data_IF_211222616814
#
_entry.id   IF_211222616814
#
_cell.length_a   1.000
_cell.length_b   1.000
_cell.length_c   1.000
_cell.angle_alpha   90.00
_cell.angle_beta   90.00
_cell.angle_gamma   90.00
#
_symmetry.space_group_name_H-M   'P 1'
#
loop_
_entity.id
_entity.type
_entity.pdbx_description
1 polymer ?
#
# COMPACT_ATOMS: atom_id res chain seq x y z
N UNK A 1 12.82 17.65 1.39
CA UNK A 1 12.68 16.74 2.12
C UNK A 1 13.43 15.66 2.99
N UNK A 2 13.87 14.90 3.73
CA UNK A 2 14.69 14.02 3.81
C UNK A 2 13.56 12.68 4.16
N UNK A 3 13.70 11.20 3.93
CA UNK A 3 13.26 10.48 3.61
C UNK A 3 14.00 9.41 4.66
N UNK A 4 12.91 9.28 5.82
CA UNK A 4 13.18 8.72 6.85
C UNK A 4 12.96 7.09 7.44
N UNK A 5 13.60 6.55 8.13
CA UNK A 5 13.39 4.90 8.04
C UNK A 5 11.30 5.36 8.56
N UNK A 6 11.46 6.06 9.51
CA UNK A 6 9.61 6.88 9.61
C UNK A 6 8.82 6.54 8.67
N UNK A 7 9.54 7.30 7.72
CA UNK A 7 8.37 7.46 6.32
C UNK A 7 7.88 6.21 5.41
N UNK A 8 9.34 4.98 5.54
CA UNK A 8 9.23 4.10 5.14
C UNK A 8 8.32 2.84 5.71
N UNK A 9 8.81 2.84 7.55
CA UNK A 9 7.46 2.32 7.79
C UNK A 9 6.23 2.47 7.74
N UNK A 10 5.91 4.31 7.61
CA UNK A 10 4.47 4.40 7.71
C UNK A 10 4.08 4.08 6.56
N UNK A 11 4.60 3.80 5.25
CA UNK A 11 4.19 3.29 3.66
C UNK A 11 3.59 1.30 3.90
N UNK A 12 4.68 1.13 4.64
CA UNK A 12 4.71 0.04 4.66
C UNK A 12 3.35 -0.71 5.84
N UNK A 13 3.49 -0.05 6.68
CA UNK A 13 2.40 -0.07 7.32
C UNK A 13 0.75 0.56 6.70
N UNK A 14 0.77 1.15 5.81
CA UNK A 14 -0.44 1.34 4.97
C UNK A 14 -0.59 0.31 4.25
N UNK A 15 0.14 0.19 3.81
CA UNK A 15 0.02 -1.07 2.37
C UNK A 15 0.04 -2.35 3.09
N UNK A 16 -0.36 -2.52 4.37
CA UNK A 16 -0.44 -3.75 5.12
C UNK A 16 -1.91 -3.43 5.48
N UNK A 17 -2.56 -2.69 6.02
CA UNK A 17 -4.10 -2.37 5.92
C UNK A 17 -4.51 -2.39 4.67
N UNK A 18 -4.49 -1.92 4.11
CA UNK A 18 -4.71 -1.96 2.81
C UNK A 18 -4.91 -3.35 2.28
N UNK A 19 -3.84 -4.15 2.45
CA UNK A 19 -3.51 -5.76 2.00
C UNK A 19 -4.81 -6.46 3.12
N UNK A 20 -4.89 -6.00 4.61
CA UNK A 20 -5.74 -7.08 5.32
C UNK A 20 -7.10 -6.16 4.76
N UNK A 21 -7.20 -5.50 4.40
CA UNK A 21 -8.81 -4.88 3.82
C UNK A 21 -9.06 -5.85 2.93
N UNK A 22 -7.89 -5.65 1.69
CA UNK A 22 -8.48 -6.80 0.51
C UNK A 22 -8.92 -8.59 0.58
N UNK A 23 -7.76 -8.51 1.80
CA UNK A 23 -7.99 -10.34 2.04
C UNK A 23 -9.46 -10.32 2.73
N UNK A 24 -9.47 -9.55 3.70
CA UNK A 24 -11.14 -9.73 4.21
C UNK A 24 -12.20 -9.43 3.23
N UNK A 25 -12.07 -8.21 2.77
CA UNK A 25 -13.56 -8.21 1.54
C UNK A 25 -13.37 -9.59 0.63
N UNK A 26 -11.87 -10.16 0.18
CA UNK A 26 -12.14 -11.13 -0.70
C UNK A 26 -13.05 -12.20 0.20
N UNK A 27 -13.35 -12.51 1.61
CA UNK A 27 -13.23 -14.12 1.96
C UNK A 27 -14.98 -13.18 2.71
N UNK A 28 -15.70 -12.19 1.79
CA UNK A 28 -17.04 -12.00 2.07
C UNK A 28 -17.61 -13.15 0.88
N UNK A 29 -18.58 -13.39 1.28
CA UNK A 29 -19.42 -14.01 -0.47
C UNK A 29 -20.43 -13.04 -0.91
N UNK A 30 -21.16 -12.29 -0.44
CA UNK A 30 -21.53 -10.82 -1.02
C UNK A 30 -21.24 -9.55 -0.89
N UNK A 31 -20.98 -8.82 -1.91
CA UNK A 31 -20.08 -7.46 -1.94
C UNK A 31 -21.74 -6.36 -2.54
N UNK A 32 -21.61 -5.58 -1.72
CA UNK A 32 -22.39 -4.35 -2.51
C UNK A 32 -21.79 -3.61 -3.72
N UNK A 33 -22.51 -2.93 -4.58
CA UNK A 33 -21.91 -2.14 -5.61
C UNK A 33 -20.57 -1.11 -4.82
N UNK A 34 -21.24 -0.36 -3.96
CA UNK A 34 -20.14 0.55 -2.93
C UNK A 34 -19.03 -0.62 -2.59
N UNK A 35 -19.48 -1.55 -2.02
CA UNK A 35 -17.99 -2.39 -1.75
C UNK A 35 -16.97 -2.50 -2.39
N UNK A 36 -17.78 -2.71 -3.68
CA UNK A 36 -16.65 -3.50 -4.92
C UNK A 36 -16.01 -1.97 -5.74
N UNK A 37 -16.54 -0.83 -5.52
CA UNK A 37 -15.61 0.47 -5.21
C UNK A 37 -14.59 0.41 -4.59
N UNK A 38 -14.56 0.59 -3.38
CA UNK A 38 -13.82 0.97 -2.48
C UNK A 38 -12.59 -0.05 -2.62
N UNK A 39 -13.26 -1.77 -2.78
CA UNK A 39 -12.32 -2.64 -2.80
C UNK A 39 -11.19 -2.49 -4.48
N UNK A 40 -12.12 -1.73 -5.22
CA UNK A 40 -10.93 -1.25 -6.39
C UNK A 40 -10.56 -0.21 -6.04
N UNK A 41 -10.84 0.93 -5.23
CA UNK A 41 -10.12 1.71 -4.68
C UNK A 41 -8.55 2.01 -3.99
N UNK A 42 -9.41 0.41 -2.79
CA UNK A 42 -8.38 0.53 -1.74
C UNK A 42 -6.90 -0.22 -3.06
N UNK A 43 -7.56 -1.41 -3.49
CA UNK A 43 -6.72 -2.12 -4.59
C UNK A 43 -5.13 -0.91 -5.13
N UNK A 44 -5.93 0.19 -6.10
CA UNK A 44 -4.88 0.85 -6.44
C UNK A 44 -4.60 1.89 -5.92
N UNK A 45 -4.83 2.21 -4.54
CA UNK A 45 -3.91 2.79 -3.60
C UNK A 45 -2.92 2.03 -3.03
N UNK A 46 -2.88 0.86 -2.98
CA UNK A 46 -2.44 -0.24 -2.71
C UNK A 46 -1.12 -0.48 -3.76
N UNK A 47 -1.66 -0.53 -4.75
CA UNK A 47 -0.39 -0.25 -5.61
C UNK A 47 0.49 0.57 -6.15
N UNK A 48 0.07 1.50 -5.72
CA UNK A 48 0.48 3.22 -6.02
C UNK A 48 1.42 3.33 -4.91
N UNK A 49 1.12 2.82 -3.63
CA UNK A 49 2.22 3.17 -2.45
C UNK A 49 2.92 2.17 -2.54
N UNK A 50 2.92 0.40 -2.88
CA UNK A 50 3.86 0.03 -3.19
C UNK A 50 5.15 0.59 -4.08
N UNK A 51 4.23 1.19 -5.69
CA UNK A 51 5.53 1.78 -6.47
C UNK A 51 6.37 3.01 -5.55
N UNK A 52 5.53 3.35 -4.86
CA UNK A 52 6.43 4.52 -4.17
C UNK A 52 7.56 4.03 -3.75
N UNK A 53 7.05 2.86 -2.35
CA UNK A 53 7.93 2.44 -1.41
C UNK A 53 9.27 1.53 -2.35
N UNK A 54 8.80 0.80 -3.35
CA UNK A 54 9.99 0.50 -4.62
C UNK A 54 11.17 1.81 -5.04
N UNK A 55 10.66 2.70 -4.97
CA UNK A 55 11.32 3.93 -5.56
C UNK A 55 11.90 4.29 -4.50
N UNK A 56 11.51 4.69 -3.14
CA UNK A 56 12.16 5.49 -2.33
C UNK A 56 13.34 3.98 -1.71
N UNK A 57 13.05 3.22 -1.70
CA UNK A 57 13.94 2.24 -1.54
C UNK A 57 14.85 2.22 -2.45
N UNK A 58 14.95 2.06 -4.06
CA UNK A 58 15.90 2.06 -4.78
C UNK A 58 16.41 3.43 -4.77
N UNK A 59 16.31 4.71 -4.34
CA UNK A 59 16.70 5.85 -3.90
C UNK A 59 18.00 5.45 -2.93
N UNK A 60 17.52 5.09 -2.00
CA UNK A 60 18.20 4.79 -0.75
C UNK A 60 19.07 3.81 -1.20
N UNK A 61 19.22 2.59 -1.58
CA UNK A 61 20.61 1.70 -1.78
C UNK A 61 21.87 2.71 -3.28
N UNK A 62 21.30 3.67 -3.61
CA UNK A 62 22.07 4.66 -4.64
C UNK A 62 22.88 5.37 -3.78
N UNK A 63 22.18 5.39 -2.31
CA UNK A 63 22.69 6.28 -1.35
C UNK A 63 23.65 5.91 -0.43
N UNK A 64 24.22 4.13 -0.68
CA UNK A 64 24.35 3.32 0.49
C UNK A 64 25.71 2.89 -0.51
N UNK A 65 27.00 3.79 0.28
CA UNK A 65 28.47 3.42 -0.46
C UNK A 65 29.35 2.32 0.67
#
# INVERSE_FOLDING_TARGET
>A
MQITDLHINALKFFIKKADDYLITQNNKENHSIEEMQKYTQVLLSKTALMDLLKGIEKELEKWKD
#
